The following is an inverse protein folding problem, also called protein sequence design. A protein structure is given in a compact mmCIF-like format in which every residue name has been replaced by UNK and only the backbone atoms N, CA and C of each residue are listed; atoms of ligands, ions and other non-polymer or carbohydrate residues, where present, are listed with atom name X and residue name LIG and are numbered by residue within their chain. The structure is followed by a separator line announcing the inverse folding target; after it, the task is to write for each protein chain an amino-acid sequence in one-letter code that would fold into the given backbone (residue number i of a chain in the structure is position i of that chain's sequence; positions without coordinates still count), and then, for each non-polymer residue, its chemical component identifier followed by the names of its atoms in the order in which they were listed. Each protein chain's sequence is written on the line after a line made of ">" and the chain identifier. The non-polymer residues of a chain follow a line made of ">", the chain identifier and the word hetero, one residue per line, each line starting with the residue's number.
data_IF_634173109005
#
_entry.id   IF_634173109005
#
_cell.length_a   1.000
_cell.length_b   1.000
_cell.length_c   1.000
_cell.angle_alpha   90.00
_cell.angle_beta   90.00
_cell.angle_gamma   90.00
#
_symmetry.space_group_name_H-M   'P 1'
#
loop_
_entity.id
_entity.type
_entity.pdbx_description
1 polymer ?
#
# COMPACT_ATOMS: atom_id res chain seq x y z
N UNK A 1 14.62 13.29 1.32
CA UNK A 1 13.83 12.14 1.80
C UNK A 1 12.79 12.44 2.64
N UNK A 2 11.35 11.99 2.71
CA UNK A 2 10.49 11.50 4.07
C UNK A 2 11.60 10.69 5.21
N UNK A 3 11.31 11.27 6.37
CA UNK A 3 11.97 10.68 7.52
C UNK A 3 11.55 9.15 7.61
N UNK A 4 12.25 8.41 7.97
CA UNK A 4 11.80 6.54 8.41
C UNK A 4 10.34 6.45 9.24
N UNK A 5 9.45 6.17 9.02
CA UNK A 5 8.75 5.57 9.75
C UNK A 5 8.77 4.66 11.00
N UNK A 6 9.63 4.79 12.21
CA UNK A 6 9.88 3.73 13.49
C UNK A 6 8.61 2.23 13.43
N UNK A 7 9.08 1.44 13.56
CA UNK A 7 8.16 0.07 13.92
C UNK A 7 7.29 0.71 14.79
N UNK A 8 7.36 1.18 16.30
CA UNK A 8 6.78 1.45 17.33
C UNK A 8 5.76 2.47 16.33
N UNK A 9 5.97 3.83 16.16
CA UNK A 9 5.08 4.78 15.24
C UNK A 9 4.33 4.21 14.34
N UNK A 10 4.34 3.30 13.64
CA UNK A 10 3.46 2.20 12.37
C UNK A 10 2.87 1.48 13.28
N UNK A 11 3.22 0.77 14.14
CA UNK A 11 2.47 0.10 14.74
C UNK A 11 1.30 1.05 15.81
N UNK A 12 1.67 2.01 16.46
CA UNK A 12 0.63 2.49 17.34
C UNK A 12 -0.49 3.24 16.13
N UNK A 13 0.09 3.97 15.01
CA UNK A 13 -0.48 3.79 13.78
C UNK A 13 -1.75 2.97 13.54
N UNK A 14 -1.24 1.93 12.82
CA UNK A 14 -1.90 0.58 12.78
C UNK A 14 -3.42 0.96 13.95
N UNK A 15 -2.85 0.14 15.58
CA UNK A 15 -3.55 -0.11 16.81
C UNK A 15 -4.39 1.25 16.25
N UNK A 16 -4.27 2.70 16.34
CA UNK A 16 -5.20 3.42 16.14
C UNK A 16 -6.53 3.55 14.98
N UNK A 17 -5.95 3.27 13.89
CA UNK A 17 -6.93 2.76 12.73
C UNK A 17 -7.97 1.54 13.26
N UNK A 18 -7.12 0.33 13.37
CA UNK A 18 -8.25 -0.92 13.92
C UNK A 18 -9.17 -0.53 15.25
N UNK A 19 -8.88 0.67 16.05
CA UNK A 19 -9.69 0.74 16.88
C UNK A 19 -10.93 1.80 16.50
N UNK A 20 -10.38 2.40 15.71
CA UNK A 20 -11.66 3.21 14.77
C UNK A 20 -12.43 2.81 13.87
N UNK A 21 -11.95 1.50 13.48
CA UNK A 21 -12.82 0.46 12.94
C UNK A 21 -13.87 0.13 13.56
N UNK A 22 -13.36 -1.01 14.75
CA UNK A 22 -13.83 -1.48 15.65
C UNK A 22 -14.82 -0.26 16.51
N UNK A 23 -14.99 0.87 16.76
CA UNK A 23 -15.89 1.46 17.02
C UNK A 23 -16.55 2.49 15.98
N UNK A 24 -16.54 1.96 14.71
CA UNK A 24 -17.53 2.63 13.92
C UNK A 24 -17.47 4.04 13.74
N UNK A 25 -16.36 4.42 14.14
CA UNK A 25 -15.65 6.34 14.11
C UNK A 25 -14.30 5.93 13.00
N UNK A 26 -15.03 7.43 11.81
CA UNK A 26 -13.53 7.70 10.98
C UNK A 26 -12.07 7.61 12.09
N UNK A 27 -10.98 7.06 11.44
CA UNK A 27 -9.28 6.88 12.16
C UNK A 27 -9.44 8.24 12.03
N UNK A 28 -8.14 9.23 12.79
CA UNK A 28 -7.42 10.10 12.84
C UNK A 28 -6.64 10.27 11.59
N UNK A 29 -7.06 11.35 10.69
CA UNK A 29 -6.37 11.26 9.63
C UNK A 29 -4.52 11.19 8.97
N UNK A 30 -4.27 11.95 10.61
CA UNK A 30 -2.46 12.07 11.36
C UNK A 30 -2.52 10.40 11.29
N UNK A 31 -3.14 9.29 11.97
CA UNK A 31 -2.73 8.21 12.29
C UNK A 31 -3.14 6.82 10.13
N UNK A 32 -4.26 7.40 10.01
CA UNK A 32 -4.46 7.02 8.63
C UNK A 32 -3.08 7.10 8.11
N UNK A 33 -2.93 8.30 7.78
CA UNK A 33 -1.50 8.88 7.02
C UNK A 33 -0.45 7.89 7.29
N UNK A 34 -0.22 7.93 8.64
CA UNK A 34 1.04 7.39 8.95
C UNK A 34 1.12 5.87 8.50
N UNK A 35 -0.28 5.11 8.98
CA UNK A 35 -0.25 3.84 9.15
C UNK A 35 0.04 3.39 7.20
N UNK A 36 -1.01 4.07 5.91
CA UNK A 36 -0.55 4.14 5.18
C UNK A 36 1.12 4.07 4.22
N UNK A 37 1.32 5.11 4.82
CA UNK A 37 3.06 5.78 4.50
C UNK A 37 3.92 4.72 5.23
N UNK A 38 3.71 3.88 5.99
CA UNK A 38 5.06 2.52 6.67
C UNK A 38 4.63 1.35 6.34
N UNK A 39 3.59 1.40 6.11
CA UNK A 39 3.08 -0.25 4.91
C UNK A 39 3.60 0.05 3.48
N UNK A 40 3.45 1.47 3.23
CA UNK A 40 4.34 1.90 1.61
C UNK A 40 5.72 1.60 2.03
N UNK A 41 6.38 2.13 3.07
CA UNK A 41 7.89 1.39 2.83
C UNK A 41 8.21 0.58 3.57
N UNK A 42 7.35 -0.32 4.13
CA UNK A 42 7.66 -1.93 4.20
C UNK A 42 7.34 -2.21 2.93
N UNK A 43 6.94 -2.16 2.36
CA UNK A 43 6.43 -2.61 0.90
C UNK A 43 7.92 -1.91 -0.32
N UNK A 44 8.33 -1.16 0.16
CA UNK A 44 9.23 -0.64 -0.70
C UNK A 44 11.01 -1.46 -0.17
N UNK A 45 10.61 -1.50 1.28
CA UNK A 45 11.78 -2.32 1.86
C UNK A 45 11.98 -3.72 1.59
N UNK A 46 10.73 -4.68 1.41
CA UNK A 46 10.60 -5.80 1.14
C UNK A 46 10.64 -6.04 -0.43
N UNK A 47 10.45 -5.42 -1.55
CA UNK A 47 10.62 -5.36 -2.54
C UNK A 47 11.07 -3.95 -3.40
N UNK A 48 12.69 -3.31 -3.11
CA UNK A 48 12.89 -2.26 -3.86
C UNK A 48 13.07 -2.44 -5.29
N UNK A 49 13.04 -1.54 -5.55
CA UNK A 49 12.77 -1.07 -7.30
C UNK A 49 11.99 -0.31 -7.98
N UNK A 50 11.68 0.31 -9.08
CA UNK A 50 11.28 1.42 -10.00
C UNK A 50 10.23 0.66 -11.26
N UNK A 51 9.76 -0.27 -10.89
CA UNK A 51 9.38 -0.89 -12.25
C UNK A 51 7.97 -0.74 -11.73
N UNK A 52 7.49 -0.81 -10.60
CA UNK A 52 5.59 -0.92 -10.35
C UNK A 52 5.82 0.36 -9.07
N UNK A 53 4.84 1.44 -9.32
CA UNK A 53 4.55 2.52 -9.06
C UNK A 53 3.04 1.93 -8.33
N UNK A 54 3.63 2.14 -7.29
CA UNK A 54 2.01 2.11 -6.11
C UNK A 54 1.71 2.87 -5.02
N UNK A 55 0.36 3.63 -5.51
CA UNK A 55 -0.14 4.90 -5.35
C UNK A 55 -1.63 4.70 -3.93
N UNK A 56 -1.50 5.35 -3.37
CA UNK A 56 -2.47 5.88 -2.12
C UNK A 56 -3.01 7.03 -1.58
N UNK A 57 -3.50 8.34 -2.75
CA UNK A 57 -4.35 8.68 -2.43
C UNK A 57 -4.99 8.93 -1.22
N UNK A 58 -4.78 9.92 -0.78
CA UNK A 58 -3.83 11.26 -0.53
C UNK A 58 -2.39 11.10 0.01
N UNK A 59 -2.07 9.94 0.53
CA UNK A 59 -1.24 10.04 1.28
C UNK A 59 0.30 9.38 1.02
N UNK A 60 0.16 9.11 0.09
CA UNK A 60 1.72 8.67 -0.85
C UNK A 60 1.61 7.28 -1.80
N UNK A 61 3.27 7.76 -2.72
CA UNK A 61 3.70 6.48 -3.39
C UNK A 61 4.55 5.81 -3.36
N UNK A 62 4.94 4.61 -3.24
CA UNK A 62 6.06 4.23 -3.58
C UNK A 62 6.78 3.59 -5.06
N UNK A 63 7.64 3.40 -5.40
CA UNK A 63 8.31 2.84 -6.26
C UNK A 63 9.22 1.40 -6.08
N UNK A 64 8.47 0.46 -6.25
CA UNK A 64 9.12 -1.00 -6.24
C UNK A 64 9.05 -2.29 -7.02
N UNK A 65 9.53 -3.23 -6.89
CA UNK A 65 9.83 -4.00 -8.19
C UNK A 65 11.27 -4.21 -8.45
N UNK A 66 12.23 -4.83 -8.86
CA UNK A 66 13.27 -4.96 -9.71
C UNK A 66 12.77 -5.22 -11.32
N UNK A 67 13.40 -4.40 -12.06
CA UNK A 67 13.11 -4.45 -13.62
C UNK A 67 13.65 -3.61 -14.17
N UNK A 68 12.67 -3.32 -15.60
CA UNK A 68 13.18 -2.24 -16.88
C UNK A 68 11.93 -1.75 -16.27
N UNK A 69 11.83 -0.16 -16.51
CA UNK A 69 11.31 0.91 -17.06
C UNK A 69 10.29 0.34 -17.78
N UNK A 70 8.99 0.86 -17.96
CA UNK A 70 8.47 0.79 -19.14
C UNK A 70 8.75 1.40 -20.25
N UNK A 71 8.58 0.59 -21.69
CA UNK A 71 8.95 1.50 -22.38
C UNK A 71 7.91 2.30 -23.55
N UNK A 72 8.58 2.93 -24.15
CA UNK A 72 7.13 3.69 -25.12
C UNK A 72 6.68 2.95 -25.96
N UNK A 73 4.98 2.87 -25.93
CA UNK A 73 3.95 1.69 -25.70
C UNK A 73 3.82 0.77 -25.49
N UNK A 74 4.16 0.80 -23.73
CA UNK A 74 3.89 -0.44 -23.05
C UNK A 74 3.21 0.38 -21.70
N UNK A 75 1.78 0.20 -21.14
CA UNK A 75 1.49 0.60 -20.20
C UNK A 75 2.48 1.10 -19.16
N UNK A 76 2.62 1.75 -18.64
CA UNK A 76 3.30 1.85 -17.09
C UNK A 76 2.46 1.05 -15.74
N UNK A 77 3.62 -0.16 -14.94
CA UNK A 77 2.73 -0.62 -14.22
C UNK A 77 2.36 0.53 -12.74
N UNK A 78 1.17 0.50 -12.92
CA UNK A 78 0.37 1.24 -11.50
C UNK A 78 -0.45 0.81 -11.09
N UNK A 79 -0.52 0.41 -9.69
CA UNK A 79 -1.74 0.10 -8.71
C UNK A 79 -2.30 1.40 -8.19
N UNK A 80 -2.89 1.22 -7.94
CA UNK A 80 -3.78 2.63 -7.33
C UNK A 80 -5.10 2.11 -6.41
N UNK A 81 -4.77 2.39 -5.08
CA UNK A 81 -6.22 1.81 -4.27
C UNK A 81 -6.62 2.80 -3.00
N UNK A 82 -7.43 3.14 -2.21
CA UNK A 82 -7.61 3.56 -1.53
C UNK A 82 -6.94 3.36 -0.10
N UNK A 83 -6.95 4.34 1.03
CA UNK A 83 -6.51 4.05 2.16
C UNK A 83 -7.06 2.93 2.98
N UNK A 84 -8.29 2.72 3.09
CA UNK A 84 -8.92 1.56 3.75
C UNK A 84 -8.58 0.40 2.85
N UNK A 85 -8.32 -0.35 1.54
CA UNK A 85 -8.45 -1.23 1.05
C UNK A 85 -7.10 -1.85 1.28
N UNK A 86 -6.25 -0.45 1.07
CA UNK A 86 -4.21 -0.67 1.17
C UNK A 86 -4.04 -1.27 2.38
N UNK A 87 -4.54 -0.54 3.34
CA UNK A 87 -4.58 -1.36 5.14
C UNK A 87 -4.91 -2.82 4.85
N UNK A 88 -5.65 -3.44 4.77
CA UNK A 88 -7.00 -4.62 4.86
C UNK A 88 -6.06 -5.32 3.65
N UNK A 89 -5.58 -5.09 2.92
CA UNK A 89 -4.11 -5.53 1.76
C UNK A 89 -3.34 -6.08 2.42
N UNK A 90 -2.27 -5.12 2.90
CA UNK A 90 -1.39 -5.12 3.41
C UNK A 90 -1.11 -5.79 4.66
N UNK A 91 -2.04 -6.08 5.77
CA UNK A 91 -2.35 -6.46 7.18
C UNK A 91 -2.98 -7.98 6.81
N UNK A 92 -3.22 -8.72 5.57
CA UNK A 92 -4.15 -9.43 5.08
C UNK A 92 -5.48 -9.41 5.51
N UNK A 93 -6.17 -8.77 6.15
CA UNK A 93 -7.72 -8.62 6.53
C UNK A 93 -8.47 -8.94 5.43
N UNK A 94 -7.62 -8.62 3.82
CA UNK A 94 -8.63 -8.77 2.71
C UNK A 94 -7.45 -9.37 1.37
N UNK A 95 -7.57 -10.18 1.01
CA UNK A 95 -7.10 -10.78 -0.54
C UNK A 95 -6.94 -9.81 -1.46
N UNK A 96 -5.78 -10.05 -1.75
CA UNK A 96 -5.45 -9.23 -3.49
C UNK A 96 -6.45 -9.22 -4.63
N UNK A 97 -6.57 -10.58 -4.66
CA UNK A 97 -7.94 -11.45 -5.18
C UNK A 97 -9.39 -10.65 -5.13
N UNK A 98 -9.24 -10.82 -4.30
CA UNK A 98 -11.18 -9.99 -4.02
C UNK A 98 -10.92 -8.67 -3.91
N UNK A 99 -9.91 -7.64 -3.39
CA UNK A 99 -10.21 -6.36 -3.66
C UNK A 99 -10.14 -6.09 -5.17
N UNK A 100 -9.42 -6.56 -6.38
CA UNK A 100 -9.22 -6.91 -7.40
C UNK A 100 -10.50 -7.16 -8.02
N UNK A 101 -11.13 -7.72 -7.85
CA UNK A 101 -12.77 -8.87 -8.21
C UNK A 101 -13.64 -7.62 -7.63
N UNK A 102 -13.20 -7.30 -6.65
CA UNK A 102 -14.49 -5.96 -6.51
C UNK A 102 -14.28 -4.68 -6.85
N UNK A 103 -13.40 -4.36 -7.78
CA UNK A 103 -12.98 -3.51 -8.43
C UNK A 103 -12.01 -2.27 -7.54
N UNK A 104 -12.05 -2.46 -6.14
CA UNK A 104 -11.02 -1.70 -5.65
C UNK A 104 -9.66 -1.25 -5.24
N UNK A 105 -9.15 -2.01 -6.54
CA UNK A 105 -7.65 -2.05 -7.22
C UNK A 105 -8.12 -1.49 -8.57
N UNK A 106 -7.31 -0.20 -9.10
CA UNK A 106 -6.92 -0.02 -10.15
C UNK A 106 -5.33 -0.64 -10.73
N UNK A 107 -5.01 -1.66 -11.56
CA UNK A 107 -4.19 -2.25 -11.72
C UNK A 107 -3.74 -2.07 -13.22
N UNK A 108 -2.78 -1.59 -13.85
CA UNK A 108 -2.63 -1.11 -15.11
C UNK A 108 -0.88 -1.78 -15.56
N UNK A 109 -0.71 -2.12 -16.31
CA UNK A 109 1.15 -2.82 -16.68
C UNK A 109 0.73 -4.75 -16.39
N UNK A 110 1.92 -5.39 -17.33
CA UNK A 110 2.09 -6.60 -16.72
C UNK A 110 2.73 -7.30 -15.59
N UNK A 111 3.18 -6.16 -15.28
CA UNK A 111 3.47 -6.83 -13.56
C UNK A 111 3.25 -5.73 -12.41
N UNK A 112 1.87 -4.97 -12.55
CA UNK A 112 0.86 -4.57 -11.52
C UNK A 112 0.12 -5.77 -10.58
N UNK A 113 0.70 -6.85 -10.07
CA UNK A 113 0.41 -8.17 -9.51
C UNK A 113 1.08 -7.98 -8.17
N UNK A 114 0.77 -7.65 -7.09
CA UNK A 114 1.43 -7.27 -6.02
C UNK A 114 0.86 -8.62 -5.14
N UNK A 115 0.38 -9.50 -4.97
CA UNK A 115 -0.38 -10.56 -4.14
C UNK A 115 0.73 -11.59 -3.63
N UNK A 116 2.23 -11.58 -4.92
CA UNK A 116 3.24 -12.38 -3.83
C UNK A 116 3.67 -11.39 -3.19
N UNK A 117 3.39 -10.56 -3.21
CA UNK A 117 4.45 -8.93 -1.84
C UNK A 117 3.42 -9.31 -0.53
N UNK A 118 2.49 -9.91 -0.74
CA UNK A 118 1.35 -9.45 0.14
C UNK A 118 0.85 -10.44 1.49
N UNK A 119 0.77 -10.27 2.71
CA UNK A 119 0.51 -9.58 3.36
C UNK A 119 1.99 -8.80 3.87
N UNK A 120 2.15 -7.73 4.36
CA UNK A 120 3.19 -6.97 4.90
C UNK A 120 3.34 -7.87 6.62
N UNK A 121 4.58 -7.61 7.06
CA UNK A 121 4.32 -8.15 8.50
C UNK A 121 5.07 -7.34 9.48
N UNK A 122 3.82 -5.67 10.02
CA UNK A 122 4.67 -5.12 10.72
C UNK A 122 5.09 -5.32 12.01
#
# INVERSE_FOLDING_TARGET
>A
MARKISTADGRDALAAVAAATDADVTPPRTALATAVRYLLQLLAEKAPGNTVEVRVPPFGAVQVVEGPRHTRGTPPNVVETDATTWIALATGVESWAEARAAGRILASGTRADLAPLLPLRP
#
